data_IF_293179742322
#
_entry.id   IF_293179742322
#
_cell.length_a   1.000
_cell.length_b   1.000
_cell.length_c   1.000
_cell.angle_alpha   90.00
_cell.angle_beta   90.00
_cell.angle_gamma   90.00
#
_symmetry.space_group_name_H-M   'P 1'
#
loop_
_entity.id
_entity.type
_entity.pdbx_description
1 polymer ?
#
# COMPACT_ATOMS: atom_id res chain seq x y z
N UNK A 1 2.43 -14.14 4.70
CA UNK A 1 1.57 -13.99 3.04
C UNK A 1 1.75 -12.57 3.06
N UNK A 2 2.05 -12.15 1.97
CA UNK A 2 2.06 -11.46 0.99
C UNK A 2 0.77 -10.40 0.84
N UNK A 3 0.16 -10.60 1.61
CA UNK A 3 -1.47 -9.75 1.94
C UNK A 3 -1.08 -8.50 2.58
N UNK A 4 -1.79 -7.40 2.45
CA UNK A 4 -1.88 -6.01 3.70
C UNK A 4 -3.63 -5.59 3.48
N UNK A 5 -4.09 -5.05 4.27
CA UNK A 5 -4.89 -4.00 4.16
C UNK A 5 -5.04 -3.38 3.87
N UNK A 6 -5.46 -2.58 2.64
CA UNK A 6 -5.37 -1.54 1.91
C UNK A 6 -6.68 -0.50 2.07
N UNK A 7 -6.26 1.01 2.24
CA UNK A 7 -7.35 2.00 2.67
C UNK A 7 -7.63 3.05 1.58
N UNK A 8 -8.21 3.11 0.36
CA UNK A 8 -8.63 3.92 -0.57
C UNK A 8 -9.50 5.03 -0.24
N UNK A 9 -9.21 6.20 -0.38
CA UNK A 9 -10.24 7.25 -0.53
C UNK A 9 -9.78 8.45 -0.77
N UNK A 10 -10.78 9.48 -0.61
CA UNK A 10 -10.47 10.76 -1.44
C UNK A 10 -10.60 11.93 -0.21
N UNK A 11 -9.60 12.47 -0.30
CA UNK A 11 -9.16 13.87 0.97
C UNK A 11 -9.37 15.23 -0.21
N UNK A 12 -10.23 16.03 0.60
CA UNK A 12 -10.44 17.26 -0.37
C UNK A 12 -8.87 17.79 -1.10
N UNK A 13 -8.79 18.18 -2.08
CA UNK A 13 -7.73 18.69 -2.91
C UNK A 13 -7.56 20.37 -2.16
N UNK A 14 -6.73 20.30 -0.93
CA UNK A 14 -6.66 22.36 -0.78
C UNK A 14 -5.28 21.72 0.13
N UNK A 15 -4.73 22.44 0.09
CA UNK A 15 -3.25 22.31 1.48
C UNK A 15 -3.70 22.09 2.97
N UNK A 16 -2.92 20.98 3.21
CA UNK A 16 -2.96 20.64 4.54
C UNK A 16 -4.06 19.41 4.64
N UNK A 17 -4.66 19.53 4.09
CA UNK A 17 -5.63 17.89 4.01
C UNK A 17 -4.97 16.76 3.95
N UNK A 18 -4.28 16.25 3.36
CA UNK A 18 -3.74 14.91 3.18
C UNK A 18 -2.56 15.08 4.56
N UNK A 19 -1.99 16.17 5.58
CA UNK A 19 -1.34 16.24 6.44
C UNK A 19 -2.02 15.64 7.63
N UNK A 20 -3.09 16.77 7.83
CA UNK A 20 -3.94 16.69 8.57
C UNK A 20 -4.98 15.30 8.99
N UNK A 21 -4.57 14.45 7.68
CA UNK A 21 -5.26 12.83 7.83
C UNK A 21 -4.34 12.22 8.45
N UNK A 22 -2.82 12.26 7.94
CA UNK A 22 -1.83 11.41 8.38
C UNK A 22 -1.39 11.78 9.81
N UNK A 23 -1.33 12.86 10.31
CA UNK A 23 -1.29 13.45 11.08
C UNK A 23 -2.10 12.54 13.00
N UNK A 24 -3.75 12.82 12.22
CA UNK A 24 -4.49 12.23 13.22
C UNK A 24 -4.04 10.81 13.28
N UNK A 25 -3.56 10.31 12.62
CA UNK A 25 -3.51 8.40 12.53
C UNK A 25 -2.19 8.54 13.13
N UNK A 26 -1.41 9.58 13.24
CA UNK A 26 -0.20 9.02 13.93
C UNK A 26 0.10 9.63 15.53
N UNK A 27 -1.34 10.19 15.26
CA UNK A 27 -1.98 10.34 17.53
C UNK A 27 -2.06 9.42 18.04
N UNK A 28 -1.96 8.47 17.22
CA UNK A 28 -3.00 6.86 18.28
C UNK A 28 -2.27 5.83 17.33
N UNK A 29 -0.83 6.47 17.23
CA UNK A 29 0.63 5.58 16.98
C UNK A 29 0.06 4.61 15.74
N UNK A 30 -0.16 5.20 14.72
CA UNK A 30 -0.78 4.57 13.65
C UNK A 30 0.30 4.74 12.79
N UNK A 31 1.55 3.53 12.31
CA UNK A 31 2.72 4.08 11.13
C UNK A 31 2.43 3.90 9.85
N UNK A 32 2.82 4.38 9.14
CA UNK A 32 1.95 4.07 7.84
C UNK A 32 2.88 4.02 6.70
N UNK A 33 2.76 2.75 6.09
CA UNK A 33 4.23 1.72 5.54
C UNK A 33 4.53 2.04 4.06
N UNK A 34 3.24 2.43 3.66
CA UNK A 34 3.53 3.24 2.27
C UNK A 34 2.17 3.77 2.02
N UNK A 35 2.23 4.82 1.26
CA UNK A 35 1.26 5.27 0.29
C UNK A 35 1.38 6.05 -0.86
N UNK A 36 0.27 6.56 -0.94
CA UNK A 36 0.36 6.96 -2.94
C UNK A 36 -1.14 8.01 -2.83
N UNK A 37 -0.44 8.96 -3.14
CA UNK A 37 -2.07 10.03 -3.44
C UNK A 37 -1.68 11.11 -4.79
N UNK A 38 -2.90 10.98 -5.31
CA UNK A 38 -3.03 12.00 -6.65
C UNK A 38 -3.87 12.73 -7.07
N UNK A 39 -3.89 13.48 -7.56
CA UNK A 39 -5.72 14.37 -7.76
C UNK A 39 -5.94 13.57 -9.27
N UNK A 40 -7.50 13.40 -8.99
CA UNK A 40 -8.11 12.92 -10.06
C UNK A 40 -9.79 13.51 -9.97
N UNK A 41 -9.92 14.16 -10.67
CA UNK A 41 -11.60 15.12 -11.12
C UNK A 41 -11.76 15.68 -9.77
N UNK A 42 -10.51 16.50 -9.24
CA UNK A 42 -11.04 17.75 -8.23
C UNK A 42 -10.20 17.38 -6.89
N UNK A 43 -10.58 16.05 -7.18
CA UNK A 43 -9.89 15.31 -5.34
C UNK A 43 -9.00 14.47 -5.54
N UNK A 44 -8.31 14.52 -4.64
CA UNK A 44 -7.23 13.53 -3.92
C UNK A 44 -7.54 12.26 -3.74
N UNK A 45 -7.27 11.22 -4.56
CA UNK A 45 -7.22 9.72 -4.83
C UNK A 45 -6.01 9.27 -3.55
N UNK A 46 -6.32 8.61 -2.51
CA UNK A 46 -5.42 8.58 -1.86
C UNK A 46 -5.36 6.61 -1.24
N UNK A 47 -4.37 6.52 -1.20
CA UNK A 47 -4.38 4.59 -1.06
C UNK A 47 -3.11 4.73 -0.19
N UNK A 48 -3.27 4.16 0.85
CA UNK A 48 -1.99 3.55 2.28
C UNK A 48 -2.36 2.50 2.56
N UNK A 49 -1.17 1.65 2.91
CA UNK A 49 -0.92 0.35 4.38
C UNK A 49 -0.60 0.92 5.43
N UNK A 50 -1.16 0.44 6.70
CA UNK A 50 -0.85 0.76 8.06
C UNK A 50 0.05 -0.55 8.62
N UNK A 51 0.27 0.23 9.44
CA UNK A 51 0.96 -0.90 10.54
C UNK A 51 -0.23 -1.75 11.55
N UNK A 52 -1.26 -0.61 11.76
CA UNK A 52 -2.32 -1.10 12.70
C UNK A 52 -3.45 -0.62 11.99
N UNK A 53 -4.17 -1.26 11.22
CA UNK A 53 -5.29 -1.25 10.17
C UNK A 53 -6.83 -1.23 10.66
N UNK A 54 -6.94 -1.61 12.20
CA UNK A 54 -7.79 -1.66 13.09
C UNK A 54 -8.24 -0.34 13.68
N UNK A 55 -6.94 0.19 14.64
CA UNK A 55 -6.90 1.76 14.66
C UNK A 55 -6.80 3.25 13.59
N UNK A 56 -6.29 2.19 12.50
CA UNK A 56 -6.63 3.01 10.96
C UNK A 56 -7.97 3.18 10.96
N UNK A 57 -8.67 2.44 10.72
CA UNK A 57 -10.21 2.55 10.64
C UNK A 57 -10.62 3.13 11.06
N UNK A 58 -10.29 3.25 13.11
CA UNK A 58 -10.95 3.61 14.10
C UNK A 58 -11.05 5.15 13.66
N UNK A 59 -9.92 5.56 13.17
CA UNK A 59 -9.38 7.20 12.95
C UNK A 59 -10.13 7.86 11.72
N UNK A 60 -10.20 7.19 11.17
CA UNK A 60 -10.81 7.47 9.95
C UNK A 60 -12.34 7.75 10.13
N UNK A 61 -13.02 6.81 10.63
CA UNK A 61 -14.25 6.60 11.03
C UNK A 61 -14.37 8.03 12.06
N UNK A 62 -13.74 8.11 12.43
CA UNK A 62 -14.01 9.06 13.83
C UNK A 62 -13.82 10.97 12.89
N UNK A 63 -13.11 10.66 12.12
CA UNK A 63 -12.60 11.55 11.25
C UNK A 63 -13.88 11.88 10.30
N UNK A 64 -14.94 10.86 9.88
CA UNK A 64 -16.30 11.40 9.18
C UNK A 64 -15.49 10.81 7.44
N UNK A 65 -14.18 10.53 7.33
CA UNK A 65 -14.18 10.24 6.17
C UNK A 65 -14.46 9.12 5.44
N UNK A 66 -14.49 8.58 4.23
CA UNK A 66 -14.95 7.55 3.64
C UNK A 66 -13.95 6.52 3.14
N UNK A 67 -13.53 5.64 3.35
CA UNK A 67 -12.89 5.23 2.81
C UNK A 67 -12.67 3.48 2.64
N UNK A 68 -12.96 2.98 1.43
CA UNK A 68 -12.69 1.74 1.18
C UNK A 68 -11.62 0.59 1.51
N UNK A 69 -12.05 -0.13 2.79
CA UNK A 69 -10.83 -1.46 2.94
C UNK A 69 -10.52 -2.84 2.00
N UNK A 70 -9.42 -2.81 1.42
CA UNK A 70 -9.15 -4.07 0.65
C UNK A 70 -8.29 -4.66 0.94
N UNK A 71 -7.78 -5.91 0.37
CA UNK A 71 -6.55 -6.50 0.33
C UNK A 71 -5.78 -6.21 -1.02
N UNK A 72 -4.57 -5.53 -0.19
CA UNK A 72 -3.78 -5.56 -1.17
C UNK A 72 -2.70 -6.61 -1.40
N UNK A 73 -1.76 -7.15 -2.50
CA UNK A 73 -0.48 -7.68 -2.59
C UNK A 73 0.59 -7.02 -2.02
N UNK A 74 1.32 -7.41 -1.24
CA UNK A 74 2.93 -6.75 -0.79
C UNK A 74 3.78 -7.76 -0.80
N UNK A 75 5.11 -6.89 -1.33
CA UNK A 75 6.34 -8.41 -1.12
C UNK A 75 7.81 -7.02 -0.27
N UNK A 76 8.29 -7.22 0.45
CA UNK A 76 9.20 -7.01 0.62
C UNK A 76 10.46 -6.87 0.70
N UNK A 77 11.22 -6.76 -0.23
CA UNK A 77 12.50 -7.24 -0.87
C UNK A 77 13.74 -5.59 -0.53
N UNK A 78 14.67 -6.08 -0.61
CA UNK A 78 16.09 -4.83 -0.32
C UNK A 78 15.85 -3.92 -1.58
N UNK A 79 16.17 -2.85 -1.07
CA UNK A 79 15.91 -1.69 -1.81
C UNK A 79 17.21 -1.19 -2.83
N UNK A 80 17.17 -2.30 -4.31
CA UNK A 80 18.17 -2.04 -5.23
C UNK A 80 17.73 -2.25 -6.60
N UNK A 81 18.76 -2.13 -7.50
CA UNK A 81 17.83 -2.10 -8.61
C UNK A 81 17.86 -3.55 -9.28
N UNK A 82 17.00 -3.56 -9.72
CA UNK A 82 15.87 -4.94 -10.56
C UNK A 82 15.34 -5.21 -9.48
N UNK A 83 15.20 -4.68 -8.27
CA UNK A 83 14.00 -5.44 -7.58
C UNK A 83 12.38 -5.62 -8.12
N UNK A 84 12.16 -4.43 -7.89
CA UNK A 84 10.62 -3.64 -8.25
C UNK A 84 10.46 -5.06 -9.89
N UNK A 85 11.36 -4.63 -10.83
CA UNK A 85 11.37 -5.24 -12.15
C UNK A 85 11.12 -6.57 -11.87
N UNK A 86 11.96 -7.60 -11.19
CA UNK A 86 11.74 -8.93 -11.07
C UNK A 86 10.03 -8.65 -10.42
N UNK A 87 9.52 -7.80 -9.23
CA UNK A 87 8.50 -8.63 -8.70
C UNK A 87 7.25 -8.26 -9.87
N UNK A 88 7.36 -7.08 -10.59
CA UNK A 88 6.62 -6.24 -11.79
C UNK A 88 6.40 -8.12 -12.65
N UNK A 89 7.78 -8.06 -13.76
CA UNK A 89 8.03 -9.48 -14.04
C UNK A 89 7.44 -11.00 -13.84
N UNK A 90 7.52 -11.08 -12.37
CA UNK A 90 6.89 -12.38 -11.95
C UNK A 90 5.05 -12.28 -12.17
N UNK A 91 4.80 -11.11 -11.40
CA UNK A 91 3.02 -11.09 -11.86
C UNK A 91 2.80 -10.95 -13.60
N UNK A 92 3.46 -10.64 -14.05
CA UNK A 92 3.22 -10.92 -15.69
C UNK A 92 3.44 -12.35 -16.50
N UNK A 93 4.32 -12.55 -15.94
CA UNK A 93 4.45 -13.94 -16.08
C UNK A 93 3.48 -14.95 -15.75
N UNK A 94 2.76 -14.48 -14.53
CA UNK A 94 1.52 -15.54 -14.32
C UNK A 94 0.27 -14.71 -14.75
N UNK A 95 0.39 -14.09 -15.53
CA UNK A 95 -0.82 -13.20 -16.43
C UNK A 95 -1.79 -12.48 -15.55
N UNK A 96 -1.21 -11.94 -14.45
CA UNK A 96 -1.63 -11.27 -13.49
C UNK A 96 -1.37 -9.43 -14.20
N UNK A 97 -2.77 -8.42 -14.35
CA UNK A 97 -2.16 -7.00 -14.41
C UNK A 97 -1.88 -6.42 -13.09
N UNK A 98 -1.14 -5.68 -13.43
CA UNK A 98 -1.17 -4.35 -12.18
C UNK A 98 -1.56 -3.59 -12.43
N UNK A 99 -2.86 -3.10 -11.77
CA UNK A 99 -3.83 -1.92 -11.81
C UNK A 99 -3.30 -0.59 -11.34
N UNK A 100 -2.40 -0.84 -10.21
CA UNK A 100 -1.37 0.37 -9.62
C UNK A 100 -0.72 -0.16 -8.22
N UNK A 101 0.60 0.61 -8.32
CA UNK A 101 1.68 -0.13 -7.63
C UNK A 101 2.08 1.67 -7.00
N UNK A 102 2.63 1.08 -5.44
CA UNK A 102 3.64 2.74 -5.16
C UNK A 102 4.24 1.52 -4.17
N UNK A 103 5.20 2.16 -3.72
CA UNK A 103 5.91 1.54 -2.58
C UNK A 103 6.18 2.28 -1.18
N UNK A 104 7.20 1.83 -0.27
CA UNK A 104 7.27 2.54 1.26
C UNK A 104 8.38 1.59 1.72
N UNK A 105 8.39 1.62 3.14
CA UNK A 105 9.78 1.15 3.60
C UNK A 105 9.21 0.33 5.10
N UNK A 106 9.80 -0.60 4.91
CA UNK A 106 9.44 -1.58 6.13
C UNK A 106 10.12 -0.77 7.74
N UNK A 107 9.52 -0.73 8.61
CA UNK A 107 10.79 -0.12 9.61
C UNK A 107 11.77 -0.75 10.30
N UNK A 108 12.71 0.20 10.52
CA UNK A 108 14.10 -0.67 11.30
C UNK A 108 14.57 -1.49 10.25
N UNK A 109 14.50 -1.45 8.99
CA UNK A 109 14.90 -2.54 8.21
C UNK A 109 15.50 -1.38 6.59
N UNK A 110 16.38 -2.28 6.25
CA UNK A 110 16.73 -2.09 5.01
C UNK A 110 15.75 -1.95 3.44
N UNK A 111 14.84 -3.16 3.79
CA UNK A 111 14.03 -3.70 2.80
C UNK A 111 12.47 -2.18 2.47
N UNK A 112 12.56 -2.54 1.01
CA UNK A 112 11.62 -1.67 0.53
C UNK A 112 10.24 -2.68 0.46
N UNK A 113 8.80 -1.80 0.47
CA UNK A 113 7.91 -2.55 0.40
C UNK A 113 7.17 -2.30 -0.66
N UNK A 114 6.95 -2.75 -1.55
CA UNK A 114 6.25 -2.94 -2.54
C UNK A 114 4.76 -2.95 -2.56
N UNK A 115 3.69 -2.66 -2.83
CA UNK A 115 2.08 -2.77 -3.03
C UNK A 115 2.01 -2.99 -4.30
N UNK A 116 1.11 -3.76 -4.54
CA UNK A 116 0.60 -4.01 -5.88
C UNK A 116 -1.55 -4.51 -6.09
N UNK A 117 -2.31 -3.09 -6.64
CA UNK A 117 -3.18 -3.81 -6.66
C UNK A 117 -3.54 -4.12 -8.03
N UNK A 118 -4.32 -5.83 -8.11
CA UNK A 118 -4.24 -6.40 -9.07
C UNK A 118 -5.92 -7.32 -8.59
N UNK A 119 -6.24 -8.03 -9.54
CA UNK A 119 -7.64 -8.37 -9.29
C UNK A 119 -7.71 -9.93 -8.96
N UNK A 120 -6.54 -10.49 -8.92
CA UNK A 120 -6.80 -11.77 -8.59
C UNK A 120 -5.42 -11.55 -7.48
N UNK A 121 -5.65 -11.29 -6.11
CA UNK A 121 -4.93 -10.93 -5.26
C UNK A 121 -4.41 -12.79 -4.40
N UNK A 122 -4.79 -13.67 -4.37
CA UNK A 122 -4.49 -14.70 -3.90
C UNK A 122 -3.25 -15.48 -4.67
N UNK A 123 -3.25 -15.25 -6.02
CA UNK A 123 -3.00 -15.91 -7.30
C UNK A 123 -1.61 -14.99 -7.77
N UNK A 124 -1.54 -13.54 -7.12
CA UNK A 124 -0.42 -12.52 -7.22
C UNK A 124 0.41 -12.84 -5.80
N UNK A 125 -0.47 -13.34 -4.44
CA UNK A 125 0.68 -13.75 -3.08
C UNK A 125 0.97 -14.81 -3.64
N UNK A 126 0.80 -15.88 -4.03
CA UNK A 126 1.46 -16.92 -4.60
C UNK A 126 2.61 -16.78 -5.05
N UNK A 127 2.44 -15.94 -6.04
CA UNK A 127 3.75 -15.48 -7.30
C UNK A 127 4.71 -14.71 -6.70
N UNK A 128 4.37 -13.72 -5.65
CA UNK A 128 5.59 -12.87 -4.61
C UNK A 128 6.04 -14.11 -3.81
N UNK A 129 5.36 -14.84 -3.01
CA UNK A 129 5.79 -15.56 -2.21
C UNK A 129 7.10 -16.33 -2.17
N UNK A 130 6.95 -17.22 -3.73
CA UNK A 130 7.89 -17.66 -5.04
C UNK A 130 9.08 -16.80 -4.67
N UNK A 131 8.92 -15.09 -5.14
CA UNK A 131 9.91 -14.43 -5.23
C UNK A 131 10.50 -13.75 -4.24
N UNK A 132 10.18 -14.06 -3.21
CA UNK A 132 10.90 -13.55 -1.80
C UNK A 132 11.38 -14.43 -1.62
N UNK A 133 11.03 -15.76 -1.46
CA UNK A 133 12.15 -17.12 -1.38
C UNK A 133 12.95 -17.42 -2.12
N UNK A 134 12.92 -16.63 -3.19
CA UNK A 134 14.55 -16.98 -4.55
C UNK A 134 14.94 -15.48 -3.77
N UNK A 135 14.75 -14.47 -3.58
CA UNK A 135 15.82 -13.34 -2.97
C UNK A 135 16.01 -13.21 -1.52
N UNK A 136 15.60 -14.67 -0.68
CA UNK A 136 16.55 -14.66 0.33
C UNK A 136 17.29 -15.07 0.26
#
# INVERSE_FOLDING_TARGET
MPKAREFTGTIEDKPGALGKCFLALAERGVNILAFQSYVEEGESLTRFVADDPATAKTVLGSMRMIFEETEAVIVKLAHRPGQLGRAAARLGESRINIDYSYCGMEPGSALGILVFGVDNVNKAATALDQLAAEAG
#
